data_IF_340110407853
#
_entry.id   IF_340110407853
#
_cell.length_a   1.000
_cell.length_b   1.000
_cell.length_c   1.000
_cell.angle_alpha   90.00
_cell.angle_beta   90.00
_cell.angle_gamma   90.00
#
_symmetry.space_group_name_H-M   'P 1'
#
loop_
_entity.id
_entity.type
_entity.pdbx_description
1 polymer ?
#
# COMPACT_ATOMS: atom_id res chain seq x y z
N UNK A 1 -9.62 26.45 10.23
CA UNK A 1 -8.54 24.99 9.49
C UNK A 1 -9.31 24.76 8.51
N UNK A 2 -8.64 24.81 7.20
CA UNK A 2 -8.83 24.43 6.07
C UNK A 2 -8.97 22.83 6.08
N UNK A 3 -9.82 22.47 5.30
CA UNK A 3 -9.79 20.83 5.40
C UNK A 3 -8.60 20.43 4.06
N UNK A 4 -7.58 19.37 5.27
CA UNK A 4 -6.32 18.85 5.06
C UNK A 4 -6.36 18.09 3.59
N UNK A 5 -7.56 17.08 3.29
CA UNK A 5 -7.37 16.32 2.44
C UNK A 5 -8.22 17.12 1.22
N UNK A 6 -7.33 16.76 -0.13
CA UNK A 6 -7.85 17.47 -1.26
C UNK A 6 -7.76 16.14 -2.16
N UNK A 7 -8.95 16.46 -2.78
CA UNK A 7 -8.96 15.56 -3.93
C UNK A 7 -8.56 16.35 -5.52
N UNK A 8 -7.24 15.39 -5.86
CA UNK A 8 -6.61 14.90 -6.96
C UNK A 8 -7.46 15.06 -8.37
N UNK A 9 -7.99 13.87 -8.65
CA UNK A 9 -8.32 13.74 -9.58
C UNK A 9 -9.60 12.11 -8.97
N UNK A 10 -10.19 11.57 -10.25
CA UNK A 10 -11.64 10.55 -10.28
C UNK A 10 -11.96 10.12 -11.32
N UNK A 11 -13.03 9.27 -11.12
CA UNK A 11 -13.57 8.59 -12.48
C UNK A 11 -12.48 7.68 -13.07
N UNK A 12 -11.59 7.10 -12.31
CA UNK A 12 -11.06 5.76 -12.47
C UNK A 12 -11.56 4.26 -12.19
N UNK A 13 -11.28 3.74 -13.58
CA UNK A 13 -11.94 1.98 -13.14
C UNK A 13 -11.69 1.23 -11.83
N UNK A 14 -10.24 1.50 -11.93
CA UNK A 14 -9.08 1.04 -10.87
C UNK A 14 -8.30 1.97 -10.51
N UNK A 15 -7.87 1.03 -9.06
CA UNK A 15 -6.93 2.07 -8.43
C UNK A 15 -5.18 2.12 -9.11
N UNK A 16 -5.15 0.87 -9.94
CA UNK A 16 -4.01 1.22 -11.03
C UNK A 16 -3.83 2.36 -12.35
N UNK A 17 -5.05 2.47 -12.66
CA UNK A 17 -5.76 3.36 -13.94
C UNK A 17 -5.26 5.01 -13.37
N UNK A 18 -5.82 4.77 -12.07
CA UNK A 18 -5.71 6.25 -11.12
C UNK A 18 -4.21 6.59 -10.57
N UNK A 19 -3.30 5.98 -10.13
CA UNK A 19 -1.80 5.55 -9.92
C UNK A 19 -1.40 5.65 -11.46
N UNK A 20 -1.59 5.13 -13.01
CA UNK A 20 -0.88 5.89 -13.74
C UNK A 20 -1.07 7.00 -13.98
N UNK A 21 -2.61 7.64 -13.98
CA UNK A 21 -2.81 9.20 -14.42
C UNK A 21 -2.73 10.23 -13.54
N UNK A 22 -1.75 9.82 -12.15
CA UNK A 22 -0.89 10.87 -11.33
C UNK A 22 -0.09 11.39 -11.77
N UNK A 23 -0.41 12.48 -11.63
CA UNK A 23 0.97 13.39 -12.23
C UNK A 23 1.68 13.73 -11.20
N UNK A 24 2.11 13.58 -10.48
CA UNK A 24 3.40 13.93 -9.43
C UNK A 24 2.75 14.72 -8.33
N UNK A 25 2.01 15.39 -8.24
CA UNK A 25 1.33 16.44 -7.17
C UNK A 25 0.50 16.34 -6.30
N UNK A 26 0.65 17.32 -5.35
CA UNK A 26 -0.29 16.77 -3.89
C UNK A 26 1.05 16.63 -2.98
N UNK A 27 0.25 16.38 -1.58
CA UNK A 27 0.86 16.53 -0.83
C UNK A 27 1.35 15.24 0.01
N UNK A 28 2.26 15.51 0.99
CA UNK A 28 3.00 13.81 1.54
C UNK A 28 2.50 12.53 1.60
N UNK A 29 1.17 12.76 1.65
CA UNK A 29 0.44 11.20 1.52
C UNK A 29 -0.63 11.23 0.37
N UNK A 30 -0.81 10.68 -0.72
CA UNK A 30 -1.11 10.50 -1.40
C UNK A 30 -1.83 8.76 -1.86
N UNK A 31 -3.46 8.78 -1.55
CA UNK A 31 -3.99 7.69 -2.09
C UNK A 31 -5.09 7.48 -2.75
N UNK A 32 -5.32 6.11 -3.28
CA UNK A 32 -6.42 5.96 -4.00
C UNK A 32 -7.78 5.40 -2.29
N UNK A 33 -8.92 5.88 -2.61
CA UNK A 33 -10.42 5.85 -2.15
C UNK A 33 -11.35 5.46 -3.16
N UNK A 34 -11.98 4.94 -2.69
CA UNK A 34 -13.20 4.11 -3.60
C UNK A 34 -14.45 5.22 -2.72
N UNK A 35 -14.91 6.05 -4.01
CA UNK A 35 -16.07 6.87 -4.02
C UNK A 35 -17.02 6.35 -4.35
N UNK A 36 -18.42 6.07 -4.34
CA UNK A 36 -19.68 5.79 -4.44
C UNK A 36 -19.91 5.76 -6.21
N UNK A 37 -19.69 7.53 -6.09
CA UNK A 37 -20.32 8.29 -7.52
C UNK A 37 -19.41 7.97 -8.44
N UNK A 38 -17.80 8.53 -8.11
CA UNK A 38 -16.43 8.55 -8.76
C UNK A 38 -15.89 7.45 -9.36
N UNK A 39 -16.05 5.93 -8.57
CA UNK A 39 -15.34 4.99 -8.51
C UNK A 39 -14.28 4.84 -7.83
N UNK A 40 -13.25 5.07 -8.60
CA UNK A 40 -11.67 5.55 -7.86
C UNK A 40 -11.29 6.65 -7.95
N UNK A 41 -10.98 7.49 -7.08
CA UNK A 41 -10.43 8.66 -6.72
C UNK A 41 -9.07 8.75 -5.82
N UNK A 42 -7.96 10.00 -6.55
CA UNK A 42 -6.69 10.38 -5.80
C UNK A 42 -7.21 11.02 -4.71
N UNK A 43 -6.76 11.42 -3.75
CA UNK A 43 -7.01 12.05 -2.88
C UNK A 43 -5.28 12.22 -1.76
N UNK A 44 -5.21 13.37 -1.66
CA UNK A 44 -3.75 13.82 -1.02
C UNK A 44 -4.08 14.29 0.12
N UNK A 45 -3.33 14.05 1.36
CA UNK A 45 -3.67 15.21 2.42
C UNK A 45 -1.86 15.40 3.35
N UNK A 46 -1.85 15.90 4.44
CA UNK A 46 -0.91 16.35 5.09
C UNK A 46 -0.11 15.07 5.82
N UNK A 47 -1.37 13.85 6.31
CA UNK A 47 -0.41 12.90 7.40
C UNK A 47 -1.85 12.07 6.80
N UNK A 48 -1.57 10.48 7.79
CA UNK A 48 -2.26 9.65 7.28
C UNK A 48 -4.07 9.96 8.35
N UNK A 49 -4.03 10.52 9.06
CA UNK A 49 -5.30 10.59 9.84
C UNK A 49 -6.19 11.51 9.07
N UNK A 50 -5.79 12.34 8.33
CA UNK A 50 -6.61 13.28 7.58
C UNK A 50 -7.04 12.70 5.93
N UNK A 51 -6.53 11.01 6.22
CA UNK A 51 -6.76 10.41 4.65
C UNK A 51 -8.39 9.51 5.46
N UNK A 52 -9.06 9.26 4.45
CA UNK A 52 -10.09 8.32 4.82
C UNK A 52 -9.93 7.24 5.30
N UNK A 53 -10.63 6.02 5.88
CA UNK A 53 -10.72 4.94 6.45
C UNK A 53 -10.21 4.18 5.25
N UNK A 54 -9.80 3.09 5.45
CA UNK A 54 -9.42 2.35 4.39
C UNK A 54 -8.43 3.15 2.64
N UNK A 55 -8.64 4.04 2.66
CA UNK A 55 -7.62 4.83 1.50
C UNK A 55 -6.18 3.60 1.38
N UNK A 56 -5.71 3.59 0.28
CA UNK A 56 -5.04 3.25 -0.80
C UNK A 56 -3.28 3.66 -0.64
N UNK A 57 -2.30 3.84 0.32
CA UNK A 57 -0.98 4.94 -0.19
C UNK A 57 -0.41 4.28 -1.26
N UNK A 58 0.02 5.00 -2.11
CA UNK A 58 0.75 5.40 -2.80
C UNK A 58 1.83 5.76 -3.17
N UNK A 59 2.33 7.29 -2.68
CA UNK A 59 3.10 8.10 -2.13
C UNK A 59 2.88 8.55 -0.67
N UNK A 60 3.70 8.31 0.41
CA UNK A 60 4.18 8.29 1.85
C UNK A 60 5.59 8.96 1.96
N UNK A 61 5.92 9.46 2.69
CA UNK A 61 7.21 9.82 3.16
C UNK A 61 8.24 8.50 3.41
N UNK A 62 9.50 8.38 2.47
CA UNK A 62 10.22 7.63 2.55
C UNK A 62 9.76 6.21 1.50
N UNK A 63 8.43 6.29 0.83
CA UNK A 63 7.79 5.04 -0.04
C UNK A 63 9.19 4.60 -1.39
N UNK A 64 9.70 5.48 -2.02
CA UNK A 64 10.51 5.47 -3.02
C UNK A 64 12.14 4.46 -2.40
N UNK A 65 12.31 4.51 -0.95
CA UNK A 65 13.38 3.70 -0.10
C UNK A 65 12.58 1.77 -0.45
N UNK A 66 11.05 1.62 -0.58
CA UNK A 66 10.55 0.11 -0.28
C UNK A 66 10.64 -0.29 -1.54
N UNK A 67 11.81 -0.87 -2.07
CA UNK A 67 12.54 -1.49 -2.97
C UNK A 67 13.38 -2.68 -2.58
N UNK A 68 13.01 -4.38 -3.51
CA UNK A 68 14.11 -5.43 -3.01
C UNK A 68 13.49 -5.94 -1.76
N UNK A 69 14.05 -6.96 -1.21
CA UNK A 69 14.00 -7.46 -0.03
C UNK A 69 14.13 -6.68 1.62
N UNK A 70 13.29 -6.55 2.33
CA UNK A 70 12.96 -5.41 3.31
C UNK A 70 13.03 -6.15 4.76
N UNK A 71 13.59 -5.81 6.06
CA UNK A 71 13.19 -6.71 7.23
C UNK A 71 12.01 -5.87 7.46
N UNK A 72 10.60 -6.30 8.43
CA UNK A 72 10.32 -5.72 8.54
C UNK A 72 10.27 -4.50 10.16
N UNK A 73 11.19 -5.10 10.66
CA UNK A 73 11.87 -3.50 11.12
C UNK A 73 11.71 -2.24 10.42
N UNK A 74 12.68 -2.44 9.19
CA UNK A 74 13.11 -1.27 8.52
C UNK A 74 11.55 -0.75 7.82
N UNK A 75 10.40 -1.65 7.66
CA UNK A 75 8.37 -0.83 7.22
C UNK A 75 8.49 -0.46 8.38
N UNK A 76 8.85 -0.79 9.34
CA UNK A 76 7.98 0.14 10.52
C UNK A 76 8.50 1.33 11.03
N UNK A 77 9.79 1.82 10.24
CA UNK A 77 10.42 2.97 10.08
C UNK A 77 9.80 3.98 9.66
N UNK A 78 9.02 3.70 8.92
CA UNK A 78 7.30 4.04 7.35
C UNK A 78 6.49 4.40 7.72
N UNK A 79 5.79 2.96 8.52
CA UNK A 79 4.71 2.67 8.79
C UNK A 79 4.56 2.34 10.05
N UNK A 80 3.13 2.48 10.33
CA UNK A 80 2.64 2.58 11.44
C UNK A 80 2.32 1.07 12.40
N UNK A 81 2.24 0.53 11.58
CA UNK A 81 2.08 -1.24 11.51
C UNK A 81 2.30 -1.97 10.55
N UNK A 82 2.79 -3.54 10.69
CA UNK A 82 2.74 -4.32 9.41
C UNK A 82 2.00 -5.79 10.29
N UNK A 83 1.38 -6.34 9.83
CA UNK A 83 0.33 -7.39 10.25
C UNK A 83 0.46 -8.53 9.22
N UNK A 84 0.43 -9.86 9.33
CA UNK A 84 0.14 -11.05 8.18
C UNK A 84 -1.88 -10.52 7.82
N UNK A 85 -1.59 -11.19 6.83
CA UNK A 85 -3.29 -11.40 6.59
C UNK A 85 -4.19 -11.99 7.46
N UNK A 86 -3.24 -13.43 8.11
CA UNK A 86 -3.82 -14.15 9.15
C UNK A 86 -4.22 -13.67 10.22
N UNK A 87 -3.70 -12.02 10.77
CA UNK A 87 -3.82 -11.74 11.89
C UNK A 87 -2.41 -11.80 12.59
N UNK A 88 -1.91 -12.46 12.41
CA UNK A 88 -0.65 -12.64 13.05
C UNK A 88 0.99 -11.42 12.73
N UNK A 89 1.08 -10.46 13.55
CA UNK A 89 2.06 -9.80 13.73
C UNK A 89 3.78 -10.53 13.32
N UNK A 90 3.81 -9.98 11.84
CA UNK A 90 5.57 -10.96 11.75
C UNK A 90 6.88 -10.25 13.43
N UNK A 91 7.71 -11.08 13.36
CA UNK A 91 9.04 -10.74 13.52
C UNK A 91 9.58 -9.80 13.20
N UNK A 92 10.39 -8.97 13.56
CA UNK A 92 11.43 -7.75 13.41
C UNK A 92 12.16 -7.73 11.96
N UNK A 93 12.66 -9.28 12.47
CA UNK A 93 13.67 -9.28 11.22
C UNK A 93 13.90 -10.38 9.92
N UNK A 94 12.05 -10.71 10.12
CA UNK A 94 11.19 -11.46 9.45
C UNK A 94 11.39 -10.36 7.66
N UNK A 95 11.62 -11.62 6.50
CA UNK A 95 11.95 -10.47 5.37
C UNK A 95 10.68 -10.74 4.50
N UNK A 96 10.72 -9.24 4.02
CA UNK A 96 9.29 -9.10 3.16
C UNK A 96 10.16 -8.91 1.34
N UNK A 97 9.31 -9.32 0.69
CA UNK A 97 10.01 -9.12 -1.03
C UNK A 97 8.66 -7.94 -1.31
N UNK A 98 9.23 -6.79 -1.05
CA UNK A 98 8.56 -5.78 -1.67
C UNK A 98 7.90 -5.79 -3.20
N UNK A 99 8.52 -6.31 -3.93
CA UNK A 99 8.47 -5.96 -4.98
C UNK A 99 8.09 -4.60 -6.17
N UNK A 100 8.70 -3.71 -5.21
CA UNK A 100 9.05 -2.00 -5.50
C UNK A 100 7.06 -1.17 -5.88
N UNK A 101 6.35 -2.13 -4.80
CA UNK A 101 4.67 -2.60 -4.87
C UNK A 101 4.11 -2.58 -3.35
N UNK A 102 4.49 -1.31 -2.53
CA UNK A 102 3.95 -1.21 -1.24
C UNK A 102 2.79 -0.30 -1.31
N UNK A 103 1.66 -0.86 -0.72
CA UNK A 103 0.56 -0.22 -0.99
C UNK A 103 -0.19 0.26 0.82
N UNK A 104 -0.03 0.28 1.78
CA UNK A 104 -0.47 0.62 2.90
C UNK A 104 -1.79 0.52 2.98
N UNK A 105 -2.89 0.55 3.82
CA UNK A 105 -4.71 0.62 4.29
C UNK A 105 -4.24 1.81 5.21
N UNK A 106 -4.51 2.95 5.01
CA UNK A 106 -4.96 3.83 6.22
C UNK A 106 -6.48 3.00 6.99
N UNK A 107 -5.83 2.57 8.70
CA UNK A 107 -6.90 1.82 9.48
C UNK A 107 -6.66 2.83 10.88
N UNK A 108 -8.00 3.70 10.80
CA UNK A 108 -8.01 4.36 12.20
C UNK A 108 -6.79 5.61 12.17
N UNK A 109 -6.83 5.92 11.28
CA UNK A 109 -5.93 6.61 11.13
C UNK A 109 -3.85 6.77 10.48
N UNK A 110 -3.67 5.44 10.97
CA UNK A 110 -2.80 4.82 10.67
C UNK A 110 -2.28 4.29 9.20
N UNK A 111 -1.20 3.79 9.42
CA UNK A 111 -0.68 2.96 8.43
C UNK A 111 -0.15 1.57 8.27
N UNK A 112 -0.98 0.90 7.70
CA UNK A 112 -1.13 -0.71 7.98
C UNK A 112 -0.61 -1.57 6.96
N UNK A 113 0.54 -1.90 6.93
CA UNK A 113 0.84 -2.69 5.76
C UNK A 113 0.23 -4.18 5.88
N UNK A 114 -0.40 -4.71 5.13
CA UNK A 114 -0.83 -6.43 5.54
C UNK A 114 -0.18 -7.17 4.12
N UNK A 115 0.59 -7.81 4.84
CA UNK A 115 1.48 -9.05 4.58
C UNK A 115 0.71 -10.59 4.07
N UNK A 116 0.79 -10.93 3.05
CA UNK A 116 0.86 -12.60 2.85
C UNK A 116 1.87 -13.67 2.64
N UNK A 117 1.99 -14.51 3.22
CA UNK A 117 3.26 -15.84 2.86
C UNK A 117 3.34 -15.53 1.43
N UNK A 118 5.07 -15.76 1.48
CA UNK A 118 5.67 -15.90 0.44
C UNK A 118 6.39 -17.12 0.16
N UNK A 119 5.75 -17.65 -1.38
CA UNK A 119 6.52 -19.22 -1.68
C UNK A 119 6.79 -18.88 -2.76
N UNK A 120 8.22 -18.95 -3.11
CA UNK A 120 9.24 -18.92 -4.27
C UNK A 120 9.40 -20.27 -5.20
N UNK A 121 8.59 -21.33 -3.90
CA UNK A 121 9.22 -22.69 -4.40
C UNK A 121 10.73 -22.98 -4.33
N UNK A 122 11.41 -22.55 -3.56
CA UNK A 122 13.19 -22.63 -3.43
C UNK A 122 12.70 -22.23 -1.68
N UNK A 123 13.48 -23.66 -1.47
CA UNK A 123 13.83 -23.67 0.00
C UNK A 123 15.23 -22.68 0.55
N UNK A 124 15.74 -21.86 0.21
CA UNK A 124 16.30 -20.87 0.46
C UNK A 124 16.20 -20.00 2.01
N UNK A 125 17.41 -20.54 3.25
CA UNK A 125 17.05 -19.74 4.20
C UNK A 125 17.19 -18.14 4.24
N UNK A 126 17.83 -17.71 2.70
CA UNK A 126 17.75 -16.13 2.39
C UNK A 126 16.46 -15.58 2.94
N UNK A 127 15.38 -16.54 2.27
CA UNK A 127 14.17 -16.22 1.01
C UNK A 127 13.17 -15.15 2.08
N UNK A 128 12.83 -14.47 1.14
CA UNK A 128 11.62 -13.82 1.89
C UNK A 128 10.38 -14.45 2.91
N UNK A 129 9.80 -14.29 3.56
CA UNK A 129 8.67 -15.11 4.54
C UNK A 129 7.33 -14.18 3.69
N UNK A 130 7.46 -13.03 3.62
CA UNK A 130 6.23 -12.78 3.08
C UNK A 130 6.35 -11.28 1.58
N UNK A 131 5.52 -10.99 1.24
CA UNK A 131 4.86 -10.20 0.67
C UNK A 131 3.93 -8.95 0.80
N UNK A 132 3.59 -8.03 0.35
CA UNK A 132 2.88 -7.17 0.53
C UNK A 132 1.23 -8.06 0.02
N UNK A 133 -0.15 -7.72 0.85
CA UNK A 133 -1.29 -8.52 0.07
C UNK A 133 -1.25 -7.90 -1.17
N UNK A 134 -1.27 -6.46 -1.53
CA UNK A 134 -1.62 -6.18 -2.98
C UNK A 134 0.20 -6.45 -3.98
N UNK A 135 -0.46 -6.73 -5.11
CA UNK A 135 0.42 -7.38 -6.00
C UNK A 135 0.06 -6.47 -7.14
N UNK A 136 1.24 -5.82 -7.93
CA UNK A 136 1.35 -5.16 -8.84
C UNK A 136 0.22 -5.97 -10.23
N UNK A 137 0.36 -6.90 -10.41
CA UNK A 137 -0.04 -8.10 -11.53
C UNK A 137 -1.11 -8.76 -11.10
N UNK A 138 -2.19 -8.61 -10.52
CA UNK A 138 -2.82 -9.47 -9.89
C UNK A 138 -3.27 -10.78 -10.73
N UNK A 139 -2.86 -12.01 -10.70
CA UNK A 139 -2.97 -12.79 -11.53
C UNK A 139 -4.25 -12.92 -12.55
N UNK A 140 -5.02 -12.94 -13.86
CA UNK A 140 -6.49 -12.27 -14.13
C UNK A 140 -6.78 -13.81 -13.76
N UNK A 141 -7.91 -13.77 -12.03
CA UNK A 141 -8.33 -14.91 -12.07
C UNK A 141 -10.09 -15.54 -13.01
N UNK A 142 -10.21 -14.68 -13.78
CA UNK A 142 -11.32 -14.61 -14.46
C UNK A 142 -11.05 -14.60 -15.67
N UNK A 143 -9.94 -14.70 -16.73
CA UNK A 143 -9.93 -14.94 -18.32
C UNK A 143 -10.49 -16.09 -18.91
N UNK A 144 -11.26 -16.94 -18.21
CA UNK A 144 -12.20 -18.47 -18.88
C UNK A 144 -13.22 -18.53 -17.39
N UNK A 145 -14.28 -17.98 -17.63
CA UNK A 145 -15.37 -18.92 -17.04
C UNK A 145 -16.82 -18.30 -17.69
#
# INVERSE_FOLDING_TARGET
MSSGLLRLAGGFATTREAEHAYDGSGGAFVATVFDPVDQVVIVSAENAQQLPDRARLFVFPGHEQLSGTLEVAALLELLDEVRSFDGTVPGAQERVETQRFVRPLVEAGRTVLVLRPYDDGTDSPDRAAHVPFEQPNPTPCCANH
#
